data_IF_592751122915
#
_entry.id   IF_592751122915
#
_cell.length_a   1.000
_cell.length_b   1.000
_cell.length_c   1.000
_cell.angle_alpha   90.00
_cell.angle_beta   90.00
_cell.angle_gamma   90.00
#
_symmetry.space_group_name_H-M   'P 1'
#
loop_
_entity.id
_entity.type
_entity.pdbx_description
1 polymer ?
#
# COMPACT_ATOMS: atom_id res chain seq x y z
N UNK A 1 0.57 -21.49 -5.70
CA UNK A 1 1.88 -20.63 -6.85
C UNK A 1 2.62 -19.77 -5.44
N UNK A 2 4.07 -19.52 -6.02
CA UNK A 2 4.92 -18.61 -5.07
C UNK A 2 5.20 -17.83 -5.62
N UNK A 3 5.58 -16.10 -4.92
CA UNK A 3 5.71 -15.14 -5.74
C UNK A 3 7.07 -15.10 -5.15
N UNK A 4 7.84 -14.80 -6.04
CA UNK A 4 9.49 -14.31 -5.60
C UNK A 4 9.39 -12.99 -6.06
N UNK A 5 9.20 -11.99 -5.16
CA UNK A 5 9.51 -10.69 -5.43
C UNK A 5 10.55 -10.38 -6.44
N UNK A 6 11.90 -10.62 -5.93
CA UNK A 6 12.97 -10.52 -5.78
C UNK A 6 13.74 -10.61 -7.72
N UNK A 7 12.93 -11.47 -8.05
CA UNK A 7 12.94 -11.79 -9.72
C UNK A 7 11.73 -10.98 -10.63
N UNK A 8 11.14 -9.88 -10.03
CA UNK A 8 9.86 -9.28 -10.88
C UNK A 8 10.80 -7.85 -11.23
N UNK A 9 10.21 -7.17 -11.92
CA UNK A 9 10.97 -6.04 -12.63
C UNK A 9 10.43 -4.77 -11.38
N UNK A 10 10.91 -3.97 -11.04
CA UNK A 10 10.95 -2.65 -10.00
C UNK A 10 9.98 -1.61 -10.94
N UNK A 11 9.00 -1.19 -10.55
CA UNK A 11 8.48 -0.06 -11.24
C UNK A 11 8.60 0.99 -10.39
N UNK A 12 9.05 2.00 -10.48
CA UNK A 12 9.57 3.29 -9.98
C UNK A 12 8.04 4.40 -10.25
N UNK A 13 7.04 5.00 -9.55
CA UNK A 13 6.01 5.63 -10.09
C UNK A 13 6.24 6.85 -9.05
N UNK A 14 6.27 7.84 -9.67
CA UNK A 14 5.94 9.28 -9.09
C UNK A 14 4.52 9.60 -8.69
N UNK A 15 5.01 10.08 -8.06
CA UNK A 15 3.52 10.97 -7.12
C UNK A 15 2.21 9.65 -6.90
N UNK A 16 2.87 8.61 -6.83
CA UNK A 16 1.46 7.53 -6.61
C UNK A 16 -0.04 8.13 -5.48
N UNK A 17 -1.14 8.52 -6.28
CA UNK A 17 -2.37 8.63 -6.13
C UNK A 17 -2.20 9.98 -5.65
N UNK A 18 -1.37 11.07 -6.11
CA UNK A 18 -0.66 12.37 -6.35
C UNK A 18 -0.28 12.24 -4.54
N UNK A 19 0.24 11.01 -3.91
CA UNK A 19 1.48 11.52 -2.88
C UNK A 19 2.46 12.41 -3.41
N UNK A 20 3.38 12.43 -2.34
CA UNK A 20 4.74 12.78 -2.47
C UNK A 20 5.72 11.79 -3.06
N UNK A 21 6.74 12.61 -3.73
CA UNK A 21 7.69 11.62 -4.22
C UNK A 21 7.59 10.05 -4.94
N UNK A 22 8.21 9.30 -4.78
CA UNK A 22 7.74 7.87 -5.66
C UNK A 22 7.64 6.76 -4.42
N UNK A 23 6.77 5.88 -5.31
CA UNK A 23 6.64 4.89 -4.78
C UNK A 23 7.61 3.49 -5.79
N UNK A 24 8.48 2.88 -4.71
CA UNK A 24 9.14 1.15 -5.42
C UNK A 24 8.75 0.51 -5.36
N UNK A 25 7.75 -0.40 -5.74
CA UNK A 25 7.14 -1.49 -6.19
C UNK A 25 7.25 -2.98 -7.08
N UNK A 26 7.52 -3.54 -6.91
CA UNK A 26 7.01 -4.88 -7.70
C UNK A 26 5.99 -5.84 -7.32
N UNK A 27 5.09 -5.69 -8.58
CA UNK A 27 3.38 -5.87 -8.37
C UNK A 27 3.29 -7.23 -9.22
N UNK A 28 2.93 -8.18 -8.53
CA UNK A 28 2.02 -9.49 -8.98
C UNK A 28 0.38 -8.91 -9.43
N UNK A 29 -0.34 -9.34 -10.23
CA UNK A 29 -1.70 -8.74 -10.49
C UNK A 29 -2.73 -10.02 -11.01
N UNK A 30 -3.62 -10.77 -11.26
CA UNK A 30 -3.90 -12.06 -11.73
C UNK A 30 -5.05 -11.44 -12.63
N UNK A 31 -6.15 -10.15 -12.15
CA UNK A 31 -7.24 -9.90 -12.97
C UNK A 31 -8.28 -9.63 -11.75
N UNK A 32 -7.85 -10.14 -10.26
CA UNK A 32 -9.03 -10.19 -9.48
C UNK A 32 -7.93 -9.66 -7.97
N UNK A 33 -7.16 -9.88 -8.20
CA UNK A 33 -5.62 -9.77 -6.53
C UNK A 33 -4.56 -8.96 -7.12
N UNK A 34 -4.22 -8.00 -6.41
CA UNK A 34 -2.85 -7.39 -6.73
C UNK A 34 -2.15 -7.54 -5.48
N UNK A 35 -0.80 -7.72 -5.66
CA UNK A 35 -0.16 -8.14 -4.40
C UNK A 35 1.16 -7.70 -5.02
N UNK A 36 1.41 -7.06 -3.83
CA UNK A 36 2.99 -6.23 -3.78
C UNK A 36 4.13 -5.54 -2.91
N UNK A 37 5.08 -6.02 -2.81
CA UNK A 37 6.20 -5.61 -2.20
C UNK A 37 6.65 -3.95 -2.74
N UNK A 38 6.50 -3.28 -1.83
CA UNK A 38 6.68 -2.29 -1.99
C UNK A 38 7.79 -1.10 -0.71
N UNK A 39 8.47 0.23 -1.31
CA UNK A 39 9.06 0.93 -0.40
C UNK A 39 9.16 2.69 -0.79
N UNK A 40 8.81 3.16 0.32
CA UNK A 40 8.64 4.76 0.47
C UNK A 40 10.07 5.29 1.21
N UNK A 41 10.40 6.08 0.33
CA UNK A 41 11.54 6.44 0.77
C UNK A 41 11.45 7.82 1.97
N UNK A 42 12.46 8.26 2.95
CA UNK A 42 11.99 9.42 3.71
C UNK A 42 11.00 10.72 3.20
N UNK A 43 9.98 11.03 3.50
CA UNK A 43 9.29 11.85 3.34
C UNK A 43 8.32 11.64 2.03
N UNK A 44 8.34 10.19 1.25
CA UNK A 44 7.78 10.05 0.42
C UNK A 44 6.10 9.67 0.82
N UNK A 45 4.93 9.54 -0.09
CA UNK A 45 4.18 9.31 0.48
C UNK A 45 2.91 8.34 -0.65
N UNK A 46 1.97 7.43 -0.25
CA UNK A 46 0.46 7.21 -1.08
C UNK A 46 -0.21 8.06 -0.64
N UNK A 47 -1.03 8.96 -1.67
CA UNK A 47 -2.10 10.10 -2.13
C UNK A 47 -3.07 9.64 -1.57
N UNK A 48 -4.24 10.14 -1.22
CA UNK A 48 -5.35 9.90 -0.43
C UNK A 48 -6.03 9.30 -1.09
N UNK A 49 -6.68 8.26 -0.96
CA UNK A 49 -7.86 7.21 -1.98
C UNK A 49 -8.62 6.92 -1.42
N UNK A 50 -10.22 6.14 -2.30
CA UNK A 50 -11.08 5.58 -1.81
C UNK A 50 -10.68 4.12 -2.71
N UNK A 51 -11.03 3.06 -1.56
CA UNK A 51 -11.31 1.56 -2.10
C UNK A 51 -12.54 1.72 -2.43
N UNK A 52 -13.21 1.52 -3.87
CA UNK A 52 -14.53 0.84 -4.64
C UNK A 52 -14.56 0.31 -5.01
N UNK A 53 -15.08 -1.13 -4.62
CA UNK A 53 -15.45 -2.57 -5.15
C UNK A 53 -13.77 -3.32 -4.75
N UNK A 54 -13.06 -2.90 -3.89
CA UNK A 54 -11.93 -3.48 -3.60
C UNK A 54 -11.86 -3.06 -2.04
N UNK A 55 -10.62 -4.03 -1.62
CA UNK A 55 -9.84 -3.45 -0.46
C UNK A 55 -8.82 -3.52 -0.49
N UNK A 56 -7.81 -3.28 0.92
CA UNK A 56 -6.49 -3.17 1.19
C UNK A 56 -5.73 -3.57 2.34
N UNK A 57 -5.22 -4.67 2.51
CA UNK A 57 -4.47 -4.99 3.51
C UNK A 57 -2.93 -4.50 3.59
N UNK A 58 -2.06 -3.91 4.31
CA UNK A 58 -0.46 -3.30 4.25
C UNK A 58 -0.17 -4.11 5.68
N UNK A 59 1.08 -5.09 5.15
CA UNK A 59 1.85 -5.27 6.32
C UNK A 59 3.19 -4.22 6.24
N UNK A 60 3.46 -3.75 7.16
CA UNK A 60 4.76 -3.19 7.47
C UNK A 60 6.01 -4.24 7.26
N UNK A 61 7.06 -4.05 6.73
CA UNK A 61 7.65 -5.47 6.81
C UNK A 61 9.12 -4.99 7.80
N UNK A 62 9.38 -3.59 7.27
CA UNK A 62 10.46 -2.32 8.09
C UNK A 62 10.06 -0.92 8.23
N UNK A 63 10.91 -0.59 9.11
CA UNK A 63 10.84 1.13 8.97
C UNK A 63 9.41 1.20 10.26
N UNK A 64 8.66 2.60 10.40
CA UNK A 64 7.97 3.31 10.43
C UNK A 64 7.28 4.02 9.83
N UNK A 65 6.14 5.06 10.08
CA UNK A 65 5.72 5.69 9.19
C UNK A 65 4.25 6.38 9.90
N UNK A 66 3.05 6.54 9.02
CA UNK A 66 1.66 7.18 9.40
C UNK A 66 0.92 6.82 8.60
N UNK A 67 0.35 6.00 8.55
CA UNK A 67 -1.29 5.44 7.94
C UNK A 67 -2.99 7.16 8.15
N UNK A 68 -3.30 8.02 7.32
CA UNK A 68 -4.25 8.75 7.48
C UNK A 68 -5.60 7.57 6.86
N UNK A 69 -6.59 7.50 7.98
CA UNK A 69 -7.60 6.14 7.40
C UNK A 69 -9.02 7.42 8.29
N UNK A 70 -9.47 7.82 7.16
CA UNK A 70 -11.27 8.63 7.58
C UNK A 70 -10.71 9.52 8.31
N UNK A 71 -9.56 10.41 7.95
CA UNK A 71 -9.22 11.49 8.94
C UNK A 71 -8.69 11.54 10.28
N UNK A 72 -8.13 9.88 10.77
CA UNK A 72 -7.41 9.72 11.85
C UNK A 72 -6.31 9.35 11.25
N UNK A 73 -5.02 9.92 11.71
CA UNK A 73 -3.41 9.49 11.86
C UNK A 73 -3.19 8.86 13.21
N UNK A 74 -2.78 7.64 12.30
CA UNK A 74 -2.00 6.72 13.13
C UNK A 74 -0.58 6.44 12.83
N UNK A 75 0.18 5.89 13.78
CA UNK A 75 1.70 5.14 13.55
C UNK A 75 1.16 4.19 13.12
N UNK A 76 2.15 3.25 11.87
CA UNK A 76 2.09 2.25 11.54
C UNK A 76 3.62 1.83 11.66
N UNK A 77 4.51 0.44 11.93
CA UNK A 77 5.56 0.39 12.06
C UNK A 77 5.84 -1.50 12.08
N UNK A 78 7.47 -2.12 11.48
CA UNK A 78 7.15 -3.06 11.01
C UNK A 78 6.59 -4.18 12.06
N UNK A 79 6.00 -4.75 11.17
CA UNK A 79 5.35 -6.09 12.03
C UNK A 79 3.62 -5.94 12.45
N UNK A 80 3.32 -4.49 12.25
CA UNK A 80 2.08 -4.01 12.08
C UNK A 80 1.47 -4.22 10.85
N UNK A 81 -0.07 -4.40 10.84
CA UNK A 81 -1.06 -4.90 9.80
C UNK A 81 -2.02 -3.37 10.13
N UNK A 82 -2.18 -2.78 8.71
CA UNK A 82 -3.13 -1.79 8.21
C UNK A 82 -3.95 -2.29 7.68
N UNK A 83 -5.49 -2.31 7.45
CA UNK A 83 -6.39 -3.08 6.89
C UNK A 83 -7.55 -1.73 6.38
N UNK A 84 -7.76 -0.84 5.20
CA UNK A 84 -8.73 -0.25 4.36
C UNK A 84 -9.84 -1.45 3.99
N UNK A 85 -10.98 -1.19 4.25
CA UNK A 85 -11.87 -1.47 3.47
C UNK A 85 -12.66 -1.37 2.76
N UNK A 86 -13.15 -1.23 2.05
CA UNK A 86 -14.66 -0.99 1.03
C UNK A 86 -14.87 0.10 1.46
N UNK A 87 -14.84 1.27 0.64
CA UNK A 87 -15.90 2.05 0.64
C UNK A 87 -15.00 3.57 1.55
N UNK A 88 -13.79 2.78 2.51
CA UNK A 88 -13.31 3.97 3.16
C UNK A 88 -11.98 4.58 2.49
N UNK A 89 -11.12 5.58 2.82
CA UNK A 89 -9.95 6.56 2.24
C UNK A 89 -8.79 6.72 3.25
N UNK A 90 -7.63 6.11 2.87
CA UNK A 90 -6.34 6.34 3.13
C UNK A 90 -5.48 6.86 2.78
N UNK A 91 -4.50 7.24 3.24
CA UNK A 91 -2.97 7.54 2.98
C UNK A 91 -1.98 6.80 3.66
N UNK A 92 -0.79 6.30 2.73
CA UNK A 92 0.53 5.89 3.67
C UNK A 92 1.50 6.94 3.26
N UNK A 93 2.56 7.09 4.47
CA UNK A 93 3.11 8.23 4.77
C UNK A 93 4.54 7.73 5.27
N UNK A 94 5.39 7.90 4.78
CA UNK A 94 6.98 7.65 5.35
C UNK A 94 7.06 9.28 5.86
N UNK A 95 6.98 9.50 7.22
CA UNK A 95 7.02 10.64 8.09
C UNK A 95 8.39 10.85 9.28
N UNK A 96 9.17 9.45 8.39
CA UNK A 96 10.55 9.10 9.52
C UNK A 96 12.05 9.55 8.15
N UNK A 97 13.01 9.35 9.26
CA UNK A 97 14.26 9.71 8.75
C UNK A 97 15.00 7.64 7.73
N UNK A 98 14.06 7.05 8.04
CA UNK A 98 14.61 5.59 7.20
C UNK A 98 13.50 5.48 6.22
N UNK A 99 13.74 4.32 5.49
CA UNK A 99 12.97 3.67 4.18
C UNK A 99 11.51 2.91 4.96
N UNK A 100 10.75 2.86 4.59
CA UNK A 100 9.61 2.68 4.75
C UNK A 100 9.33 1.04 3.93
N UNK A 101 9.23 0.03 4.15
CA UNK A 101 8.89 -1.14 3.36
C UNK A 101 7.83 -1.87 3.75
N UNK A 102 6.84 -2.57 2.99
CA UNK A 102 5.69 -3.05 3.35
C UNK A 102 5.50 -3.85 1.93
N UNK A 103 4.58 -5.10 2.24
CA UNK A 103 3.53 -5.46 1.65
C UNK A 103 2.00 -5.27 1.84
N UNK A 104 1.41 -5.25 0.52
CA UNK A 104 0.23 -4.60 0.23
C UNK A 104 -0.66 -5.95 -0.51
N UNK A 105 -1.95 -5.98 -0.54
CA UNK A 105 -3.13 -6.86 -1.01
C UNK A 105 -3.90 -6.20 -1.28
N UNK A 106 -4.09 -5.62 -2.49
CA UNK A 106 -5.58 -5.23 -2.75
C UNK A 106 -6.74 -6.16 -3.52
N UNK A 107 -7.61 -6.75 -2.86
CA UNK A 107 -8.08 -8.04 -3.50
C UNK A 107 -9.48 -7.06 -4.41
N UNK A 108 -10.02 -7.58 -5.61
CA UNK A 108 -10.93 -7.13 -5.75
C UNK A 108 -12.69 -7.99 -5.41
N UNK A 109 -13.27 -7.20 -4.73
CA UNK A 109 -14.99 -7.60 -4.57
C UNK A 109 -15.65 -7.95 -5.77
N UNK A 110 -16.11 -9.22 -5.68
CA UNK A 110 -17.44 -9.34 -6.79
C UNK A 110 -18.36 -9.04 -6.08
N UNK A 111 -19.02 -8.55 -6.57
CA UNK A 111 -20.71 -8.09 -6.23
C UNK A 111 -21.44 -9.56 -6.57
N UNK A 112 -22.25 -10.50 -5.37
CA UNK A 112 -22.87 -11.49 -6.09
C UNK A 112 -23.73 -10.89 -6.50
N UNK A 113 -24.33 -11.87 -7.66
CA UNK A 113 -25.41 -11.12 -8.37
C UNK A 113 -26.75 -11.94 -7.48
N UNK A 114 -27.20 -11.30 -7.10
CA UNK A 114 -29.11 -11.20 -6.27
C UNK A 114 -29.79 -12.03 -7.09
#
# INVERSE_FOLDING_TARGET
MNIDFDKMDLSVIPNFKGGEKELHARMFFDGTNRIMKARLIPGASIGMHTHEGTSEVIFITSGKGSVICDGEKTPVFAGLCHYCPEGHTHSLINDSDADLEFLAVVPTHQKMAE
#
